data_IF_384384461470
#
_entry.id   IF_384384461470
#
_cell.length_a   1.000
_cell.length_b   1.000
_cell.length_c   1.000
_cell.angle_alpha   90.00
_cell.angle_beta   90.00
_cell.angle_gamma   90.00
#
_symmetry.space_group_name_H-M   'P 1'
#
loop_
_entity.id
_entity.type
_entity.pdbx_description
1 polymer ?
#
# COMPACT_ATOMS: atom_id res chain seq x y z
N UNK A 1 2.30 -4.12 -22.79
CA UNK A 1 3.57 -4.94 -23.07
C UNK A 1 3.92 -5.36 -21.96
N UNK A 2 4.40 -4.82 -20.80
CA UNK A 2 4.87 -4.76 -19.58
C UNK A 2 4.20 -5.35 -18.93
N UNK A 3 2.86 -5.07 -18.46
CA UNK A 3 1.74 -5.83 -17.68
C UNK A 3 1.35 -7.13 -18.39
N UNK A 4 1.49 -7.46 -19.59
CA UNK A 4 1.02 -9.01 -20.14
C UNK A 4 2.95 -10.03 -19.62
N UNK A 5 3.93 -8.90 -19.64
CA UNK A 5 5.22 -9.37 -19.06
C UNK A 5 5.03 -9.88 -17.82
N UNK A 6 4.84 -9.46 -16.79
CA UNK A 6 4.86 -9.40 -15.69
C UNK A 6 3.67 -10.58 -15.05
N UNK A 7 2.27 -10.71 -15.86
CA UNK A 7 1.29 -11.37 -15.85
C UNK A 7 2.25 -12.88 -16.29
N UNK A 8 2.70 -13.08 -17.26
CA UNK A 8 3.31 -14.55 -18.07
C UNK A 8 4.61 -14.70 -17.01
N UNK A 9 5.48 -14.00 -16.06
CA UNK A 9 6.49 -14.16 -15.41
C UNK A 9 5.99 -15.30 -13.98
N UNK A 10 4.84 -15.98 -13.92
CA UNK A 10 4.63 -16.40 -12.75
C UNK A 10 5.27 -16.38 -11.40
N UNK A 11 5.32 -14.92 -10.81
CA UNK A 11 5.89 -14.92 -9.43
C UNK A 11 4.94 -15.40 -8.81
N UNK A 12 5.27 -15.90 -7.63
CA UNK A 12 3.96 -16.34 -6.42
C UNK A 12 3.34 -15.30 -5.56
N UNK A 13 4.08 -13.64 -5.53
CA UNK A 13 4.06 -12.61 -4.96
C UNK A 13 4.41 -11.25 -6.19
N UNK A 14 3.57 -11.45 -7.52
CA UNK A 14 3.61 -10.42 -8.35
C UNK A 14 3.10 -9.02 -8.13
N UNK A 15 3.68 -8.26 -7.27
CA UNK A 15 3.36 -6.96 -6.45
C UNK A 15 3.67 -5.94 -7.77
N UNK A 16 4.06 -6.07 -8.99
CA UNK A 16 4.30 -5.16 -10.29
C UNK A 16 3.01 -5.21 -10.93
N UNK A 17 2.45 -6.11 -11.19
CA UNK A 17 0.53 -6.40 -11.63
C UNK A 17 0.12 -5.19 -10.80
N UNK A 18 -0.07 -4.81 -9.82
CA UNK A 18 -0.66 -3.91 -8.80
C UNK A 18 -0.50 -2.60 -9.11
N UNK A 19 0.96 -2.50 -9.39
CA UNK A 19 1.28 -1.04 -9.93
C UNK A 19 1.26 -0.45 -11.08
N UNK A 20 1.51 -2.11 -12.06
CA UNK A 20 0.65 -1.19 -13.75
C UNK A 20 -0.40 -1.00 -13.74
N UNK A 21 -0.95 -2.04 -13.13
CA UNK A 21 -2.90 -1.99 -13.60
C UNK A 21 -3.32 -0.70 -12.67
N UNK A 22 -2.88 0.06 -11.75
CA UNK A 22 -3.18 0.95 -11.16
C UNK A 22 -2.63 2.45 -12.29
N UNK A 23 -1.09 2.47 -12.67
CA UNK A 23 -1.22 3.49 -13.81
C UNK A 23 -1.99 2.98 -15.01
N UNK A 24 -1.93 1.88 -15.56
CA UNK A 24 -3.29 2.22 -16.80
C UNK A 24 -4.46 2.93 -16.26
N UNK A 25 -5.00 2.27 -15.25
CA UNK A 25 -6.28 2.87 -14.52
C UNK A 25 -6.22 5.02 -14.70
N UNK A 26 -5.01 4.91 -14.11
CA UNK A 26 -4.72 6.54 -13.97
C UNK A 26 -4.97 7.24 -14.95
N UNK A 27 -4.41 6.78 -16.24
CA UNK A 27 -4.17 7.16 -17.35
C UNK A 27 -5.53 7.04 -18.81
N UNK A 28 -6.34 6.24 -18.18
CA UNK A 28 -7.83 5.98 -18.38
C UNK A 28 -8.90 7.38 -17.74
N UNK A 29 -8.51 8.27 -18.85
CA UNK A 29 -10.32 9.30 -18.25
C UNK A 29 -11.44 8.61 -17.93
N UNK A 30 -12.10 9.07 -17.44
CA UNK A 30 -13.59 9.43 -16.68
C UNK A 30 -13.20 7.46 -15.87
N UNK A 31 -12.53 7.23 -15.26
CA UNK A 31 -12.74 5.51 -14.74
C UNK A 31 -12.31 5.65 -12.93
N UNK A 32 -12.85 4.67 -12.12
CA UNK A 32 -12.97 4.66 -10.93
C UNK A 32 -12.28 3.39 -10.63
N UNK A 33 -11.34 3.62 -9.43
CA UNK A 33 -10.24 3.03 -9.40
C UNK A 33 -10.61 2.48 -7.67
N UNK A 34 -10.99 1.16 -7.69
CA UNK A 34 -10.96 0.59 -5.91
C UNK A 34 -9.99 -0.88 -5.72
N UNK A 35 -9.28 -0.06 -4.24
CA UNK A 35 -8.54 -1.34 -4.08
C UNK A 35 -9.03 -2.11 -2.91
N UNK A 36 -9.06 -3.11 -2.99
CA UNK A 36 -10.25 -3.95 -2.13
C UNK A 36 -9.18 -5.30 -1.38
N UNK A 37 -8.92 -5.73 -0.31
CA UNK A 37 -8.83 -6.93 0.51
C UNK A 37 -10.12 -7.81 1.02
N UNK A 38 -10.34 -8.63 1.54
CA UNK A 38 -11.28 -9.31 2.35
C UNK A 38 -11.60 -8.44 3.52
N UNK A 39 -11.13 -7.61 4.53
CA UNK A 39 -12.06 -7.11 5.24
C UNK A 39 -11.76 -5.80 4.67
N UNK A 40 -11.21 -4.91 4.15
CA UNK A 40 -10.71 -4.04 3.48
C UNK A 40 -10.31 -2.70 4.50
N UNK A 41 -9.72 -3.28 5.03
CA UNK A 41 -8.94 -2.42 6.39
C UNK A 41 -7.31 -2.11 6.24
N UNK A 42 -6.23 -3.91 6.48
CA UNK A 42 -5.09 -3.75 6.87
C UNK A 42 -4.66 -3.78 5.73
N UNK A 43 -4.59 -4.78 4.88
CA UNK A 43 -4.16 -4.73 3.57
C UNK A 43 -3.82 -3.78 2.27
N UNK A 44 -5.20 -3.40 2.74
CA UNK A 44 -6.24 -2.24 1.65
C UNK A 44 -5.13 -1.03 1.87
N UNK A 45 -5.10 -0.73 3.24
CA UNK A 45 -4.57 0.28 4.21
C UNK A 45 -3.21 0.22 3.69
N UNK A 46 -2.30 -0.69 3.19
CA UNK A 46 -1.21 -0.62 2.96
C UNK A 46 -0.94 -0.07 1.44
N UNK A 47 -1.64 -0.94 0.45
CA UNK A 47 -1.64 -0.50 -0.35
C UNK A 47 -2.57 1.11 -1.38
N UNK A 48 -3.76 1.06 -0.54
CA UNK A 48 -4.16 2.53 -1.05
C UNK A 48 -2.77 3.99 -0.35
N UNK A 49 -2.81 3.42 0.94
CA UNK A 49 -1.33 5.02 1.18
C UNK A 49 -0.02 4.87 0.23
N UNK A 50 0.40 3.44 -0.42
CA UNK A 50 1.34 3.45 -1.36
C UNK A 50 1.27 3.89 -2.51
N UNK A 51 -0.05 4.03 -3.22
CA UNK A 51 -0.63 4.47 -4.06
C UNK A 51 -0.25 6.12 -4.15
N UNK A 52 -1.46 6.19 -2.80
CA UNK A 52 -1.17 7.95 -2.72
C UNK A 52 0.47 8.34 -2.74
N UNK A 53 1.37 8.11 -1.42
CA UNK A 53 2.59 8.62 -1.96
C UNK A 53 3.14 8.41 -3.34
N UNK A 54 2.93 7.41 -4.29
CA UNK A 54 3.90 7.03 -5.19
C UNK A 54 2.82 8.40 -6.17
N UNK A 55 1.36 9.04 -6.14
CA UNK A 55 1.25 9.67 -6.73
C UNK A 55 1.58 10.97 -6.57
N UNK A 56 1.68 11.49 -5.30
CA UNK A 56 2.33 12.83 -4.75
C UNK A 56 3.56 12.64 -5.26
N UNK A 57 4.55 11.90 -4.84
CA UNK A 57 5.79 11.79 -5.92
C UNK A 57 5.74 11.98 -7.37
N UNK A 58 5.18 11.57 -8.22
CA UNK A 58 5.11 11.54 -9.30
C UNK A 58 4.43 12.64 -9.44
N UNK A 59 3.25 13.61 -9.25
CA UNK A 59 3.01 14.81 -9.25
C UNK A 59 3.77 16.27 -8.97
N UNK A 60 4.97 16.05 -7.31
CA UNK A 60 5.81 16.72 -7.11
C UNK A 60 7.28 16.52 -7.87
N UNK A 61 7.04 15.41 -9.41
CA UNK A 61 8.24 15.13 -9.72
C UNK A 61 9.27 15.04 -9.17
N UNK A 62 8.93 14.24 -7.53
CA UNK A 62 10.01 13.61 -6.63
C UNK A 62 10.50 12.41 -7.32
N UNK A 63 12.07 12.40 -7.39
CA UNK A 63 12.92 11.21 -7.36
C UNK A 63 12.89 10.32 -6.34
N UNK A 64 12.51 9.23 -6.44
CA UNK A 64 12.45 8.67 -5.53
C UNK A 64 13.73 7.53 -4.93
N UNK A 65 14.34 7.57 -5.52
CA UNK A 65 15.92 7.30 -5.10
C UNK A 65 16.55 8.00 -4.72
N UNK A 66 16.65 9.31 -5.19
CA UNK A 66 16.58 11.17 -4.33
C UNK A 66 16.44 11.19 -3.21
N UNK A 67 14.83 10.98 -3.04
CA UNK A 67 14.04 11.11 -2.14
C UNK A 67 13.62 9.78 -1.23
N UNK A 68 14.55 8.99 -1.07
CA UNK A 68 14.15 7.41 -0.32
C UNK A 68 13.58 8.20 1.01
N UNK A 69 14.02 8.87 1.80
CA UNK A 69 13.37 8.95 3.13
C UNK A 69 12.34 9.35 3.36
N UNK A 70 12.48 10.77 2.84
CA UNK A 70 11.08 10.91 2.12
C UNK A 70 9.77 10.72 1.89
N UNK A 71 9.87 9.74 1.09
CA UNK A 71 8.86 8.66 0.50
C UNK A 71 8.30 7.55 1.94
N UNK A 72 9.52 7.08 2.44
CA UNK A 72 9.51 6.25 3.62
C UNK A 72 8.46 6.95 4.57
N UNK A 73 9.00 8.24 5.36
CA UNK A 73 8.49 9.22 5.92
C UNK A 73 6.87 9.69 5.83
N UNK A 74 6.60 9.87 4.78
CA UNK A 74 5.24 10.08 3.86
C UNK A 74 4.47 8.79 4.20
N UNK A 75 4.51 7.82 3.91
CA UNK A 75 4.46 6.06 4.46
C UNK A 75 4.05 6.34 5.31
N UNK A 76 5.29 6.10 6.34
CA UNK A 76 4.67 5.81 7.84
C UNK A 76 3.84 7.05 8.27
N UNK A 77 3.75 8.23 7.95
CA UNK A 77 3.03 9.47 8.51
C UNK A 77 1.20 8.52 7.76
N UNK A 78 0.92 8.66 6.96
CA UNK A 78 -0.21 8.24 6.42
C UNK A 78 -0.87 6.81 7.30
N UNK A 79 0.12 6.12 7.71
CA UNK A 79 -0.14 4.92 7.97
C UNK A 79 -0.46 4.69 9.39
N UNK A 80 0.38 5.83 10.17
CA UNK A 80 0.19 6.56 12.03
C UNK A 80 -0.69 6.96 12.17
N UNK A 81 -0.76 8.10 11.43
CA UNK A 81 -2.04 9.33 11.54
C UNK A 81 -2.77 9.34 10.72
N UNK A 82 -3.20 8.63 9.34
CA UNK A 82 -3.62 8.93 8.13
C UNK A 82 -5.53 8.26 8.60
N UNK A 83 -6.00 8.54 7.79
CA UNK A 83 -7.22 8.13 7.46
C UNK A 83 -7.50 6.40 7.18
N UNK A 84 -6.52 5.91 6.95
CA UNK A 84 -6.77 4.36 7.48
C UNK A 84 -6.77 3.58 8.39
N UNK A 85 -6.03 4.19 9.43
CA UNK A 85 -5.42 3.68 10.10
C UNK A 85 -6.93 4.31 11.39
N UNK A 86 -7.33 5.09 10.94
CA UNK A 86 -8.62 5.58 12.10
C UNK A 86 -10.57 4.40 11.01
N UNK A 87 -9.83 3.91 9.64
CA UNK A 87 -11.22 2.61 9.61
C UNK A 87 -10.76 2.32 10.48
N UNK A 88 -9.02 1.07 10.68
CA UNK A 88 -9.24 -0.18 11.20
C UNK A 88 -9.38 0.23 12.84
N UNK A 89 -9.66 1.53 13.70
CA UNK A 89 -10.28 1.66 14.47
C UNK A 89 -11.89 1.41 14.73
N UNK A 90 -12.30 2.10 13.45
CA UNK A 90 -13.63 2.23 13.41
C UNK A 90 -14.02 0.85 13.65
N UNK A 91 -13.47 0.00 12.53
CA UNK A 91 -14.07 -1.66 12.45
C UNK A 91 -13.53 -2.30 13.77
N UNK A 92 -12.42 -2.38 14.75
CA UNK A 92 -12.06 -3.00 15.42
C UNK A 92 -11.87 -2.48 16.92
N UNK A 93 -12.30 -1.18 16.83
CA UNK A 93 -11.94 -0.35 18.35
C UNK A 93 -10.38 -0.13 18.84
N UNK A 94 -9.88 -0.36 17.78
CA UNK A 94 -8.23 0.07 18.13
C UNK A 94 -7.45 0.51 16.68
N UNK A 95 -6.07 1.51 16.87
CA UNK A 95 -4.90 1.74 16.06
C UNK A 95 -4.23 0.80 15.55
N UNK A 96 -4.89 0.22 15.63
CA UNK A 96 -3.61 -1.07 15.11
C UNK A 96 -4.00 -2.26 14.13
N UNK A 97 -3.18 -2.77 13.01
CA UNK A 97 -3.31 -3.26 12.10
C UNK A 97 -3.07 -4.81 12.93
N UNK A 98 -3.84 -5.29 11.66
CA UNK A 98 -3.78 -6.89 12.47
C UNK A 98 -3.48 -7.76 11.49
N UNK A 99 -1.82 -7.55 11.40
CA UNK A 99 -1.15 -8.38 11.03
C UNK A 99 0.19 -9.51 11.69
N UNK A 100 0.21 -10.56 11.27
CA UNK A 100 1.15 -11.49 12.04
C UNK A 100 2.54 -10.98 11.46
N UNK A 101 3.89 -11.21 12.86
CA UNK A 101 5.60 -10.78 12.61
C UNK A 101 5.98 -11.79 11.65
N UNK A 102 5.65 -12.83 10.99
CA UNK A 102 6.48 -13.84 10.74
C UNK A 102 5.36 -13.60 9.07
N UNK A 103 3.98 -13.10 8.81
CA UNK A 103 3.99 -13.01 7.66
C UNK A 103 4.42 -11.46 6.83
N UNK A 104 4.39 -10.46 7.81
CA UNK A 104 5.45 -9.26 7.86
C UNK A 104 6.63 -9.69 6.79
N UNK A 105 7.43 -10.52 7.37
CA UNK A 105 8.78 -10.60 6.91
C UNK A 105 8.44 -11.50 5.83
N UNK A 106 7.48 -11.33 4.65
CA UNK A 106 7.52 -11.94 3.73
C UNK A 106 6.71 -10.75 2.59
N UNK A 107 6.50 -9.78 3.31
CA UNK A 107 6.08 -8.47 2.83
C UNK A 107 7.35 -7.22 1.76
N UNK A 108 7.12 -7.25 1.04
CA UNK A 108 8.19 -6.02 0.43
C UNK A 108 8.37 -5.14 1.38
N UNK A 109 8.92 -4.21 1.41
CA UNK A 109 9.47 -3.31 2.65
C UNK A 109 8.46 -2.29 2.36
N UNK A 110 7.71 -1.75 1.22
CA UNK A 110 6.84 -0.75 1.29
C UNK A 110 5.19 -0.95 1.87
N UNK A 111 4.82 -2.35 1.86
CA UNK A 111 3.96 -2.53 2.35
C UNK A 111 3.76 -3.04 3.49
N UNK A 112 4.92 -2.73 4.21
CA UNK A 112 5.08 -3.15 5.89
C UNK A 112 4.85 -1.75 6.42
N UNK A 113 3.40 -1.72 7.38
CA UNK A 113 3.35 -1.08 8.57
C UNK A 113 4.73 -0.39 9.69
N UNK A 114 4.36 0.70 9.62
CA UNK A 114 5.59 0.92 10.83
C UNK A 114 5.26 0.57 12.40
N UNK A 115 6.65 0.49 13.15
CA UNK A 115 7.04 -0.07 14.35
C UNK A 115 5.90 0.45 15.14
N UNK A 116 5.44 -0.33 16.35
CA UNK A 116 3.97 0.03 16.74
C UNK A 116 2.69 -0.04 16.36
N UNK A 117 2.16 0.62 15.23
CA UNK A 117 1.11 0.28 14.54
C UNK A 117 0.64 -0.78 13.94
N UNK A 118 1.04 -1.73 14.83
CA UNK A 118 0.33 -3.56 14.21
C UNK A 118 0.71 -4.32 15.29
N UNK A 119 -0.46 -5.44 15.53
CA UNK A 119 -0.12 -6.76 16.36
C UNK A 119 -0.95 -7.74 16.08
N UNK A 120 -0.58 -8.53 16.19
CA UNK A 120 -0.97 -10.42 16.33
C UNK A 120 -2.34 -10.10 16.52
N UNK A 121 -3.61 -9.65 16.32
CA UNK A 121 -4.80 -9.01 16.69
C UNK A 121 -5.31 -10.01 15.38
N UNK A 122 -6.15 -10.92 15.63
CA UNK A 122 -7.24 -11.45 15.22
C UNK A 122 -8.24 -10.27 14.30
N UNK A 123 -8.40 -10.78 13.05
CA UNK A 123 -9.02 -9.41 12.21
C UNK A 123 -10.38 -9.60 12.02
#
# INVERSE_FOLDING_TARGET
>A
MELENELNENKLKNIQILKLANEIVRHLDGTIKVTCCKSAKDRTGMSVTLEEVRFVFEFLQFDKHLHSHLFQTMLDTLRRNGTRIENVRKNIGAKKYAFNYLCLLTFPMEFRPPLGTYSNVES
#
